data_IF_318495040843
#
_entry.id   IF_318495040843
#
_cell.length_a   1.000
_cell.length_b   1.000
_cell.length_c   1.000
_cell.angle_alpha   90.00
_cell.angle_beta   90.00
_cell.angle_gamma   90.00
#
_symmetry.space_group_name_H-M   'P 1'
#
loop_
_entity.id
_entity.type
_entity.pdbx_description
1 polymer ?
#
# COMPACT_ATOMS: atom_id res chain seq x y z
N UNK A 1 -14.80 -1.33 -17.09
CA UNK A 1 -13.35 -1.55 -18.06
C UNK A 1 -12.51 -0.40 -17.65
N UNK A 2 -11.46 0.11 -17.23
CA UNK A 2 -11.05 1.35 -16.62
C UNK A 2 -9.38 1.59 -17.71
N UNK A 3 -9.37 2.73 -17.57
CA UNK A 3 -7.88 3.35 -18.25
C UNK A 3 -6.94 3.39 -17.09
N UNK A 4 -5.68 3.18 -17.12
CA UNK A 4 -4.15 3.43 -15.96
C UNK A 4 -5.12 5.02 -14.75
N UNK A 5 -5.00 5.97 -16.01
CA UNK A 5 -5.64 7.60 -16.08
C UNK A 5 -6.93 7.33 -14.40
N UNK A 6 -7.84 6.44 -14.77
CA UNK A 6 -9.13 6.32 -14.01
C UNK A 6 -8.77 5.21 -12.80
N UNK A 7 -7.62 4.39 -13.34
CA UNK A 7 -7.48 3.90 -11.64
C UNK A 7 -6.78 4.60 -10.91
N UNK A 8 -5.77 5.40 -11.57
CA UNK A 8 -5.02 6.34 -10.60
C UNK A 8 -6.12 7.04 -9.60
N UNK A 9 -6.85 8.17 -10.48
CA UNK A 9 -7.84 8.64 -10.24
C UNK A 9 -8.79 7.85 -8.61
N UNK A 10 -9.60 6.77 -9.25
CA UNK A 10 -10.12 5.76 -8.43
C UNK A 10 -9.25 5.26 -7.22
N UNK A 11 -8.41 4.96 -7.10
CA UNK A 11 -7.42 4.19 -6.41
C UNK A 11 -6.75 5.23 -5.28
N UNK A 12 -6.50 6.80 -5.82
CA UNK A 12 -5.70 7.45 -5.30
C UNK A 12 -4.59 7.39 -4.92
N UNK A 13 -3.47 6.67 -6.46
CA UNK A 13 -2.38 6.37 -7.03
C UNK A 13 -2.58 7.67 -7.94
N UNK A 14 -1.25 8.16 -8.16
CA UNK A 14 -0.70 8.88 -8.83
C UNK A 14 -0.16 7.73 -10.57
N UNK A 15 -0.67 8.55 -11.51
CA UNK A 15 -0.73 7.99 -12.80
C UNK A 15 1.13 7.05 -12.98
N UNK A 16 1.95 8.22 -12.56
CA UNK A 16 3.60 7.85 -12.56
C UNK A 16 3.56 6.67 -12.09
N UNK A 17 3.34 6.69 -10.77
CA UNK A 17 3.24 5.37 -9.77
C UNK A 17 2.74 4.25 -10.34
N UNK A 18 1.99 4.02 -10.80
CA UNK A 18 0.78 3.26 -11.33
C UNK A 18 1.51 2.69 -13.08
N UNK A 19 2.03 3.76 -13.66
CA UNK A 19 2.50 3.54 -15.23
C UNK A 19 4.22 2.32 -14.68
N UNK A 20 5.08 2.92 -13.66
CA UNK A 20 5.95 1.81 -12.75
C UNK A 20 5.81 0.50 -12.12
N UNK A 21 4.57 0.56 -11.52
CA UNK A 21 4.45 -0.78 -11.39
C UNK A 21 4.02 -1.49 -12.59
N UNK A 22 2.99 -0.72 -12.97
CA UNK A 22 2.55 -2.01 -14.83
C UNK A 22 4.08 -2.53 -15.53
N UNK A 23 5.13 -1.39 -15.59
CA UNK A 23 6.72 -1.79 -16.12
C UNK A 23 7.20 -2.67 -15.10
N UNK A 24 7.21 -2.97 -13.83
CA UNK A 24 7.92 -3.30 -13.15
C UNK A 24 6.94 -4.94 -13.52
N UNK A 25 6.09 -5.20 -14.02
CA UNK A 25 5.36 -6.58 -14.18
C UNK A 25 4.22 -6.88 -12.86
N UNK A 26 3.84 -5.92 -12.31
CA UNK A 26 2.80 -6.21 -10.84
C UNK A 26 1.68 -6.43 -11.54
N UNK A 27 1.22 -6.25 -12.65
CA UNK A 27 0.05 -5.97 -13.26
C UNK A 27 -0.20 -7.33 -15.00
N UNK A 28 0.78 -8.33 -14.27
CA UNK A 28 0.27 -9.09 -15.36
C UNK A 28 -0.72 -10.27 -16.11
N UNK A 29 -1.79 -9.91 -15.35
CA UNK A 29 -3.11 -10.16 -15.74
C UNK A 29 -4.14 -8.69 -16.43
N UNK A 30 -3.52 -8.15 -16.44
CA UNK A 30 -4.06 -6.72 -17.04
C UNK A 30 -4.10 -7.03 -18.69
N UNK A 31 -5.12 -6.87 -19.49
CA UNK A 31 -4.97 -6.92 -20.59
C UNK A 31 -5.39 -5.53 -21.57
N UNK A 32 -4.60 -5.56 -22.88
CA UNK A 32 -4.22 -4.29 -24.04
C UNK A 32 -5.74 -4.10 -24.30
N UNK A 33 -6.36 -3.15 -24.92
CA UNK A 33 -7.46 -3.21 -25.75
C UNK A 33 -6.59 -3.13 -27.29
N UNK A 34 -7.27 -3.41 -28.32
CA UNK A 34 -7.16 -3.21 -29.47
C UNK A 34 -6.37 -1.83 -30.38
N UNK A 35 -6.17 -1.04 -29.49
CA UNK A 35 -5.02 0.24 -29.54
C UNK A 35 -3.98 0.25 -28.93
N UNK A 36 -3.27 -0.96 -28.11
CA UNK A 36 -2.48 -1.57 -26.96
C UNK A 36 -2.42 -0.56 -25.99
N UNK A 37 -3.42 -0.25 -25.67
CA UNK A 37 -3.71 0.56 -24.14
C UNK A 37 -4.45 -0.60 -23.02
N UNK A 38 -3.23 -0.70 -21.88
CA UNK A 38 -4.19 -1.41 -20.53
C UNK A 38 -5.05 -1.18 -20.20
N UNK A 39 -5.83 -1.78 -20.09
CA UNK A 39 -7.86 -1.94 -19.65
C UNK A 39 -7.68 -2.98 -18.44
N UNK A 40 -8.19 -1.80 -17.17
CA UNK A 40 -7.99 -2.97 -16.32
C UNK A 40 -9.90 -3.23 -15.64
N UNK A 41 -10.10 -4.39 -15.31
CA UNK A 41 -11.17 -5.37 -14.93
C UNK A 41 -11.66 -4.50 -13.36
N UNK A 42 -12.45 -4.63 -12.94
CA UNK A 42 -12.68 -4.21 -11.44
C UNK A 42 -11.88 -5.92 -10.51
N UNK A 43 -11.83 -7.04 -11.03
CA UNK A 43 -10.77 -7.42 -10.70
C UNK A 43 -9.25 -7.09 -10.71
N UNK A 44 -9.25 -6.70 -12.01
CA UNK A 44 -7.39 -5.96 -11.69
C UNK A 44 -7.80 -5.01 -10.76
N UNK A 45 -8.42 -4.07 -9.99
CA UNK A 45 -8.44 -3.25 -9.17
C UNK A 45 -7.96 -3.88 -7.96
N UNK A 46 -8.60 -5.10 -7.81
CA UNK A 46 -8.42 -5.85 -6.31
C UNK A 46 -6.61 -5.51 -6.34
N UNK A 47 -5.90 -5.97 -7.47
CA UNK A 47 -4.70 -6.27 -7.50
C UNK A 47 -3.55 -5.00 -7.18
N UNK A 48 -4.18 -4.19 -7.75
CA UNK A 48 -3.76 -2.88 -7.74
C UNK A 48 -3.77 -2.01 -6.21
N UNK A 49 -4.83 -2.78 -5.35
CA UNK A 49 -5.08 -2.29 -4.14
C UNK A 49 -4.36 -3.25 -2.68
N UNK A 50 -4.13 -4.42 -3.45
CA UNK A 50 -2.63 -5.48 -2.52
C UNK A 50 -1.22 -5.02 -3.05
N UNK A 51 -1.40 -4.55 -3.88
CA UNK A 51 0.43 -3.82 -4.34
C UNK A 51 0.30 -2.36 -3.55
N UNK A 52 -0.84 -1.58 -3.78
CA UNK A 52 -0.72 -0.53 -3.00
C UNK A 52 -0.44 -0.75 -1.34
N UNK A 53 -1.30 -1.72 -0.55
CA UNK A 53 -1.05 -1.87 0.47
C UNK A 53 0.40 -2.78 0.87
N UNK A 54 0.64 -3.50 0.02
CA UNK A 54 1.94 -4.14 0.44
C UNK A 54 3.64 -3.00 0.39
N UNK A 55 3.08 -1.85 -0.58
CA UNK A 55 3.89 -0.88 -0.75
C UNK A 55 3.93 -0.10 0.78
N UNK A 56 3.09 0.22 1.26
CA UNK A 56 2.53 1.27 2.00
C UNK A 56 2.94 0.44 3.40
N UNK A 57 3.32 -0.70 3.68
CA UNK A 57 4.07 -1.03 4.78
C UNK A 57 5.34 -1.42 4.27
N UNK A 58 5.84 -1.01 3.38
CA UNK A 58 7.22 -0.65 3.08
C UNK A 58 7.32 -1.86 2.48
N UNK A 59 7.31 -2.80 2.27
CA UNK A 59 7.52 -4.07 1.19
C UNK A 59 8.24 -3.52 -0.62
N UNK A 60 9.54 -4.03 -0.33
CA UNK A 60 9.97 -3.45 -1.29
C UNK A 60 9.45 -4.39 -2.80
N UNK A 61 9.83 -3.39 -3.80
CA UNK A 61 9.15 -4.00 -5.00
C UNK A 61 9.77 -5.41 -5.54
N UNK A 62 11.19 -5.86 -5.09
CA UNK A 62 11.57 -7.26 -5.70
C UNK A 62 10.46 -8.15 -4.85
N UNK A 63 10.41 -7.87 -3.54
CA UNK A 63 9.34 -8.68 -2.65
C UNK A 63 7.81 -8.92 -3.22
N UNK A 64 7.73 -7.74 -3.60
CA UNK A 64 6.22 -7.33 -4.85
C UNK A 64 6.31 -8.71 -5.74
N UNK A 65 7.03 -8.06 -6.81
CA UNK A 65 7.45 -9.37 -7.92
C UNK A 65 7.16 -10.51 -7.13
N UNK A 66 8.08 -10.68 -6.39
CA UNK A 66 7.94 -12.80 -6.01
C UNK A 66 6.27 -12.67 -5.62
N UNK A 67 5.98 -11.74 -5.36
CA UNK A 67 4.59 -12.46 -4.25
C UNK A 67 3.60 -12.76 -5.66
N UNK A 68 3.74 -11.60 -6.84
CA UNK A 68 2.98 -12.00 -7.92
C UNK A 68 2.95 -12.79 -9.15
N UNK A 69 4.58 -13.53 -9.23
CA UNK A 69 5.34 -14.18 -9.78
C UNK A 69 4.37 -15.79 -9.04
N UNK A 70 4.20 -16.01 -7.18
CA UNK A 70 3.25 -16.72 -7.19
C UNK A 70 1.88 -16.80 -7.45
N UNK A 71 1.59 -16.31 -7.41
CA UNK A 71 0.08 -16.03 -7.69
C UNK A 71 -0.23 -16.45 -9.50
N UNK A 72 1.23 -16.13 -10.42
CA UNK A 72 0.78 -16.86 -11.62
C UNK A 72 1.06 -18.05 -11.74
N UNK A 73 1.82 -18.77 -11.05
CA UNK A 73 2.10 -20.00 -11.14
C UNK A 73 1.04 -20.64 -10.25
N UNK A 74 -0.19 -20.25 -9.39
CA UNK A 74 -1.22 -20.72 -8.87
C UNK A 74 -1.90 -21.63 -7.82
N UNK A 75 -2.18 -22.27 -7.57
CA UNK A 75 -2.97 -22.92 -6.38
C UNK A 75 -1.90 -23.31 -5.54
N UNK A 76 -0.64 -24.21 -6.17
CA UNK A 76 0.17 -25.05 -5.45
C UNK A 76 0.73 -23.92 -5.04
N UNK A 77 0.79 -22.31 -5.05
CA UNK A 77 1.24 -21.36 -4.62
C UNK A 77 0.76 -20.91 -2.91
N UNK A 78 -0.18 -21.58 -3.08
CA UNK A 78 -1.57 -20.49 -1.86
C UNK A 78 -0.69 -20.50 -0.51
N UNK A 79 -0.54 -21.04 -0.24
CA UNK A 79 0.24 -21.60 1.32
C UNK A 79 1.43 -20.32 1.37
N UNK A 80 2.34 -20.86 0.43
CA UNK A 80 3.53 -19.59 0.34
C UNK A 80 2.96 -18.16 0.49
N UNK A 81 1.69 -18.19 -0.46
CA UNK A 81 1.13 -16.68 -0.44
C UNK A 81 0.67 -15.96 0.79
N UNK A 82 -0.17 -17.07 1.47
CA UNK A 82 -0.43 -16.89 2.85
C UNK A 82 0.63 -16.61 3.67
N UNK A 83 1.33 -17.10 3.63
CA UNK A 83 2.75 -16.68 4.75
C UNK A 83 3.32 -14.86 4.55
N UNK A 84 3.18 -14.82 3.24
CA UNK A 84 3.78 -13.74 2.77
C UNK A 84 3.11 -12.44 3.45
N UNK A 85 1.75 -12.86 3.30
CA UNK A 85 0.51 -11.95 3.49
C UNK A 85 0.45 -11.84 5.10
N UNK A 86 0.48 -12.67 5.82
CA UNK A 86 0.70 -13.41 7.31
C UNK A 86 2.03 -12.37 7.97
N UNK A 87 3.22 -12.30 7.30
CA UNK A 87 4.47 -11.95 7.88
C UNK A 87 3.95 -10.11 7.36
N UNK A 88 3.53 -9.97 6.30
CA UNK A 88 3.15 -8.37 5.77
C UNK A 88 2.20 -7.80 7.06
N UNK A 89 1.62 -8.49 7.19
CA UNK A 89 -0.04 -8.47 8.18
C UNK A 89 0.72 -7.95 9.55
N UNK A 90 1.66 -8.53 10.50
CA UNK A 90 2.65 -8.47 11.44
C UNK A 90 3.55 -7.01 11.40
N UNK A 91 3.96 -7.23 10.31
CA UNK A 91 5.06 -6.18 10.09
C UNK A 91 4.11 -5.00 10.22
N UNK A 92 2.65 -4.40 10.09
CA UNK A 92 1.93 -3.26 9.67
C UNK A 92 1.42 -3.43 11.17
N UNK A 93 0.79 -3.95 11.79
CA UNK A 93 0.92 -4.28 13.77
C UNK A 93 1.89 -3.12 14.54
N UNK A 94 3.48 -3.96 14.23
CA UNK A 94 4.66 -3.57 14.56
C UNK A 94 4.77 -2.04 14.85
N UNK A 95 4.36 -1.50 13.19
CA UNK A 95 4.46 -0.14 12.78
C UNK A 95 3.31 0.36 13.12
N UNK A 96 2.04 0.15 13.59
CA UNK A 96 1.23 1.02 14.24
C UNK A 96 1.14 1.07 15.79
N UNK A 97 2.05 -0.03 16.17
CA UNK A 97 2.19 -0.07 17.65
C UNK A 97 3.36 1.28 18.06
N UNK A 98 3.94 1.29 17.08
CA UNK A 98 5.45 2.23 16.78
C UNK A 98 4.88 3.57 16.84
N UNK A 99 3.84 3.69 15.85
CA UNK A 99 3.43 5.42 15.79
C UNK A 99 2.22 5.39 17.05
N UNK A 100 1.40 4.43 17.68
CA UNK A 100 0.94 4.82 19.23
C UNK A 100 1.80 5.06 19.68
N UNK A 101 2.77 4.75 20.14
CA UNK A 101 3.68 5.35 21.01
C UNK A 101 4.07 6.55 20.68
N UNK A 102 4.56 6.60 19.44
CA UNK A 102 5.05 8.49 19.61
C UNK A 102 3.43 9.43 19.41
N UNK A 103 2.81 9.02 19.07
CA UNK A 103 1.25 9.87 19.58
C UNK A 103 0.90 9.99 20.82
N UNK A 104 1.21 9.17 21.71
CA UNK A 104 1.60 8.90 23.40
C UNK A 104 2.80 10.08 23.69
N UNK A 105 3.77 9.72 23.11
CA UNK A 105 4.44 10.93 23.54
C UNK A 105 4.55 12.67 22.98
N UNK A 106 3.76 12.59 21.59
CA UNK A 106 3.47 14.07 21.03
C UNK A 106 2.09 14.53 22.09
N UNK A 107 1.88 13.78 22.62
CA UNK A 107 0.45 14.27 23.15
C UNK A 107 0.70 14.63 24.53
N UNK A 108 1.65 13.84 25.16
CA UNK A 108 2.36 13.95 26.92
C UNK A 108 3.36 15.50 26.38
N UNK A 109 4.02 15.76 25.35
CA UNK A 109 4.37 16.98 24.90
C UNK A 109 3.80 18.27 25.13
N UNK A 110 1.97 18.34 24.19
CA UNK A 110 1.26 18.93 24.15
C UNK A 110 0.80 19.43 25.14
N UNK A 111 0.49 18.52 26.08
CA UNK A 111 0.01 18.92 27.30
C UNK A 111 1.32 19.52 28.28
N UNK A 112 2.12 19.45 27.90
CA UNK A 112 3.06 19.86 28.65
C UNK A 112 3.31 21.68 28.05
N UNK A 113 3.05 21.45 26.97
CA UNK A 113 3.06 23.29 26.31
C UNK A 113 1.42 23.94 26.75
N UNK A 114 0.79 23.42 26.55
CA UNK A 114 -0.38 24.11 26.91
C UNK A 114 -0.51 24.37 28.62
N UNK A 115 0.38 23.55 29.49
CA UNK A 115 0.11 24.04 31.22
C UNK A 115 0.94 25.28 31.08
N UNK A 116 2.39 25.08 30.03
CA UNK A 116 3.32 26.38 29.90
C UNK A 116 2.54 28.07 29.57
N UNK A 117 1.84 27.79 28.80
CA UNK A 117 0.72 28.98 27.98
C UNK A 117 -0.24 29.22 28.87
N UNK A 118 -0.91 28.40 29.16
CA UNK A 118 -2.05 28.63 30.82
C UNK A 118 -1.32 29.55 31.87
N UNK A 119 -0.03 29.05 32.40
CA UNK A 119 0.56 29.72 33.23
C UNK A 119 1.46 30.66 33.18
N UNK A 120 1.68 31.17 31.48
CA UNK A 120 2.01 32.68 31.18
C UNK A 120 1.21 33.36 31.48
N UNK A 121 0.03 33.22 30.70
CA UNK A 121 -1.23 33.92 30.69
C UNK A 121 -1.98 34.37 32.17
N UNK A 122 -1.29 33.43 33.31
CA UNK A 122 -1.82 33.84 34.48
C UNK A 122 -1.11 35.41 35.06
N UNK A 123 -0.16 35.24 34.59
CA UNK A 123 0.94 36.56 35.05
C UNK A 123 0.63 37.70 34.12
#
# INVERSE_FOLDING_TARGET
>A
MYTIKEVADKMDISEHTLRFWAKSGFFPFVKRNENNIRMFTDNDLEWVRIVKCLRGVGTENKAIKHYIDLCIIGDSTISDRNEIIKDTKKKAEQQMNELKRQVDLLDYKEKFYQNLIKNKLKD
#
